data_IF_382721454135
#
_entry.id   IF_382721454135
#
_cell.length_a   1.000
_cell.length_b   1.000
_cell.length_c   1.000
_cell.angle_alpha   90.00
_cell.angle_beta   90.00
_cell.angle_gamma   90.00
#
_symmetry.space_group_name_H-M   'P 1'
#
loop_
_entity.id
_entity.type
_entity.pdbx_description
1 polymer ?
#
# COMPACT_ATOMS: atom_id res chain seq x y z
N UNK A 1 -13.90 15.66 -33.38
CA UNK A 1 -12.88 15.63 -33.06
C UNK A 1 -12.38 16.09 -31.57
N UNK A 2 -13.09 16.39 -30.30
CA UNK A 2 -13.48 16.54 -29.44
C UNK A 2 -13.57 15.34 -28.57
N UNK A 3 -13.58 14.43 -28.99
CA UNK A 3 -13.81 12.68 -28.07
C UNK A 3 -12.82 11.97 -27.97
N UNK A 4 -11.82 12.94 -28.35
CA UNK A 4 -10.61 11.99 -28.49
C UNK A 4 -9.55 12.49 -27.36
N UNK A 5 -9.77 13.74 -27.23
CA UNK A 5 -9.06 14.15 -26.17
C UNK A 5 -9.54 14.11 -25.13
N UNK A 6 -10.60 14.20 -24.75
CA UNK A 6 -11.49 13.56 -23.60
C UNK A 6 -11.20 12.78 -23.16
N UNK A 7 -11.61 11.26 -24.25
CA UNK A 7 -10.93 10.01 -23.94
C UNK A 7 -9.44 9.72 -23.36
N UNK A 8 -8.55 10.65 -23.78
CA UNK A 8 -7.47 10.51 -23.01
C UNK A 8 -6.93 10.54 -21.96
N UNK A 9 -8.06 12.03 -21.67
CA UNK A 9 -8.03 12.63 -20.39
C UNK A 9 -8.31 11.69 -19.18
N UNK A 10 -9.37 10.73 -19.65
CA UNK A 10 -9.75 10.06 -18.41
C UNK A 10 -9.07 8.87 -18.24
N UNK A 11 -8.41 8.76 -19.58
CA UNK A 11 -7.15 7.55 -19.06
C UNK A 11 -6.52 8.02 -17.94
N UNK A 12 -6.06 9.06 -18.48
CA UNK A 12 -4.95 9.91 -17.97
C UNK A 12 -5.03 9.49 -16.08
N UNK A 13 -6.38 9.96 -16.09
CA UNK A 13 -6.88 10.39 -14.65
C UNK A 13 -7.06 8.96 -13.65
N UNK A 14 -7.37 8.19 -14.54
CA UNK A 14 -7.43 6.53 -14.18
C UNK A 14 -6.14 6.27 -13.72
N UNK A 15 -5.43 6.27 -14.65
CA UNK A 15 -3.60 6.02 -14.78
C UNK A 15 -2.78 6.95 -12.94
N UNK A 16 -3.13 8.20 -12.79
CA UNK A 16 -3.32 8.90 -11.80
C UNK A 16 -3.37 8.77 -10.28
N UNK A 17 -4.74 8.03 -10.48
CA UNK A 17 -5.59 7.20 -9.63
C UNK A 17 -4.85 6.11 -8.73
N UNK A 18 -4.38 5.28 -10.09
CA UNK A 18 -4.00 3.68 -9.73
C UNK A 18 -2.56 4.00 -9.22
N UNK A 19 -1.55 4.89 -9.92
CA UNK A 19 -0.09 5.72 -9.33
C UNK A 19 -0.36 6.34 -7.98
N UNK A 20 -1.17 6.81 -7.82
CA UNK A 20 -1.62 7.83 -6.17
C UNK A 20 -1.97 6.47 -5.10
N UNK A 21 -2.28 5.54 -5.07
CA UNK A 21 -2.52 4.23 -4.76
C UNK A 21 -0.60 3.94 -4.08
N UNK A 22 0.23 4.02 -4.72
CA UNK A 22 1.30 3.53 -4.65
C UNK A 22 2.44 4.28 -4.07
N UNK A 23 2.36 5.90 -4.46
CA UNK A 23 3.16 6.95 -4.03
C UNK A 23 3.10 8.16 -3.60
N UNK A 24 1.77 7.84 -2.89
CA UNK A 24 1.51 8.80 -1.52
C UNK A 24 1.06 10.43 -2.10
N UNK A 25 2.07 10.71 -3.11
CA UNK A 25 2.00 12.18 -3.76
C UNK A 25 2.50 12.30 -4.89
N UNK A 26 1.72 13.50 -5.55
CA UNK A 26 2.75 13.94 -7.12
C UNK A 26 3.84 14.18 -7.20
N UNK A 27 5.11 14.71 -5.68
CA UNK A 27 6.08 13.94 -6.20
C UNK A 27 6.85 12.79 -6.33
N UNK A 28 6.41 11.83 -5.40
CA UNK A 28 6.90 10.40 -5.51
C UNK A 28 6.37 10.16 -7.10
N UNK A 29 5.24 10.50 -7.63
CA UNK A 29 4.60 10.11 -8.60
C UNK A 29 5.67 10.22 -9.77
N UNK A 30 5.71 11.61 -9.54
CA UNK A 30 6.67 12.29 -10.82
C UNK A 30 8.21 11.97 -10.45
N UNK A 31 8.30 11.55 -9.88
CA UNK A 31 9.90 10.51 -9.45
C UNK A 31 10.20 9.29 -10.42
N UNK A 32 8.61 8.66 -9.85
CA UNK A 32 8.73 7.58 -10.60
C UNK A 32 8.67 7.70 -12.25
N UNK A 33 8.21 8.63 -12.86
CA UNK A 33 8.09 9.01 -14.13
C UNK A 33 8.60 9.37 -14.82
N UNK A 34 9.66 10.28 -14.13
CA UNK A 34 10.24 10.94 -14.56
C UNK A 34 11.53 10.25 -15.97
N UNK A 35 12.21 8.74 -15.40
CA UNK A 35 13.16 8.65 -16.18
C UNK A 35 12.33 7.90 -17.48
N UNK A 36 10.95 7.93 -17.38
CA UNK A 36 10.25 7.48 -18.47
C UNK A 36 8.95 8.22 -19.63
N UNK A 37 9.45 9.83 -19.13
CA UNK A 37 8.12 10.59 -19.84
C UNK A 37 9.48 11.38 -20.24
N UNK A 38 11.09 11.74 -20.30
CA UNK A 38 11.72 12.07 -20.95
C UNK A 38 11.37 14.03 -20.82
N UNK A 39 11.01 14.55 -19.45
CA UNK A 39 10.96 15.36 -18.75
C UNK A 39 11.63 15.54 -17.76
N UNK A 40 11.86 16.90 -17.03
CA UNK A 40 12.20 17.15 -15.65
C UNK A 40 11.45 16.39 -14.70
N UNK A 41 11.49 16.16 -13.06
CA UNK A 41 10.60 16.01 -12.47
C UNK A 41 9.59 17.27 -11.75
N UNK A 42 10.22 18.30 -12.06
CA UNK A 42 9.28 19.67 -11.44
C UNK A 42 8.40 19.73 -12.96
N UNK A 43 8.61 19.80 -14.02
CA UNK A 43 7.60 19.75 -14.78
C UNK A 43 6.50 18.68 -14.84
N UNK A 44 6.82 17.74 -14.57
CA UNK A 44 5.66 16.48 -14.31
C UNK A 44 5.07 17.02 -13.00
N UNK A 45 5.75 17.29 -11.67
CA UNK A 45 5.02 17.86 -10.90
C UNK A 45 4.26 18.97 -10.93
N UNK A 46 4.80 19.74 -11.92
CA UNK A 46 3.34 20.62 -12.30
C UNK A 46 2.09 20.45 -12.79
N UNK A 47 2.40 19.79 -14.33
CA UNK A 47 1.58 18.93 -14.47
C UNK A 47 0.37 17.58 -13.88
N UNK A 48 0.84 17.41 -12.75
CA UNK A 48 -0.13 17.00 -12.21
C UNK A 48 -0.89 17.55 -11.33
N UNK A 49 -0.08 18.07 -10.13
CA UNK A 49 -0.80 19.01 -9.37
C UNK A 49 -1.96 19.96 -9.69
N UNK A 50 -2.20 20.21 -11.22
CA UNK A 50 -2.90 21.48 -11.68
C UNK A 50 -3.62 20.00 -12.97
N UNK A 51 -3.16 19.15 -13.20
CA UNK A 51 -3.83 18.18 -14.05
C UNK A 51 -4.40 18.70 -15.11
N UNK A 52 -2.99 19.32 -15.72
CA UNK A 52 -3.01 19.96 -16.99
C UNK A 52 -1.97 19.76 -17.90
N UNK A 53 -2.62 18.43 -18.89
CA UNK A 53 -1.63 18.35 -20.05
C UNK A 53 -2.40 19.04 -21.29
N UNK A 54 -1.23 20.15 -21.49
CA UNK A 54 -1.60 21.05 -22.09
C UNK A 54 -1.80 19.99 -23.63
N UNK A 55 -1.53 19.62 -24.23
CA UNK A 55 -1.87 18.81 -25.47
C UNK A 55 -1.96 17.40 -25.74
N UNK A 56 -2.35 17.06 -26.57
CA UNK A 56 -2.70 15.12 -26.40
C UNK A 56 -1.26 14.66 -26.65
N UNK A 57 -0.79 15.04 -27.12
CA UNK A 57 0.90 14.65 -26.99
C UNK A 57 1.67 13.96 -25.61
N UNK A 58 1.01 15.29 -24.35
CA UNK A 58 2.02 15.13 -23.55
C UNK A 58 0.59 14.36 -22.40
N UNK A 59 -0.47 14.11 -22.86
CA UNK A 59 -1.12 13.06 -21.98
C UNK A 59 -1.03 11.72 -22.70
N UNK A 60 -0.79 11.45 -23.80
CA UNK A 60 -0.42 10.04 -24.14
C UNK A 60 1.34 9.75 -23.47
N UNK A 61 1.98 10.51 -23.74
CA UNK A 61 3.52 10.39 -22.52
C UNK A 61 3.34 10.06 -21.80
N UNK A 62 2.25 10.55 -20.57
CA UNK A 62 2.21 10.63 -19.33
C UNK A 62 1.45 9.13 -19.65
N UNK A 63 0.75 9.13 -20.29
CA UNK A 63 -0.01 7.21 -19.98
C UNK A 63 1.03 6.49 -20.44
N UNK A 64 1.80 6.67 -21.48
CA UNK A 64 2.98 5.45 -22.00
C UNK A 64 4.05 5.28 -20.70
N UNK A 65 4.55 6.18 -19.91
CA UNK A 65 5.10 6.00 -18.58
C UNK A 65 4.40 5.67 -17.48
N UNK A 66 3.42 6.14 -17.40
CA UNK A 66 2.50 5.01 -16.37
C UNK A 66 2.24 3.98 -16.22
N UNK A 67 1.90 3.39 -17.77
CA UNK A 67 1.81 2.15 -18.32
C UNK A 67 3.54 1.27 -17.12
N UNK A 68 4.56 1.91 -18.06
CA UNK A 68 5.43 1.26 -17.53
C UNK A 68 5.83 1.10 -16.52
N UNK A 69 5.63 2.51 -15.41
CA UNK A 69 5.82 2.54 -14.14
C UNK A 69 4.29 1.60 -13.20
N UNK A 70 3.41 0.89 -13.51
CA UNK A 70 2.58 0.26 -13.15
C UNK A 70 2.96 -1.07 -13.68
N UNK A 71 3.71 -1.30 -14.62
CA UNK A 71 4.06 -2.46 -14.99
C UNK A 71 4.68 -3.40 -14.19
N UNK A 72 6.25 -2.27 -14.16
CA UNK A 72 7.15 -2.49 -12.96
C UNK A 72 7.03 -2.91 -11.68
N UNK A 73 6.00 -1.79 -10.98
CA UNK A 73 5.33 -2.35 -9.67
C UNK A 73 4.76 -3.65 -9.46
N UNK A 74 3.80 -4.24 -10.74
CA UNK A 74 2.87 -5.01 -10.49
C UNK A 74 3.73 -6.39 -10.64
N UNK A 75 4.74 -6.53 -11.36
CA UNK A 75 6.08 -7.38 -11.02
C UNK A 75 7.01 -7.43 -9.83
N UNK A 76 6.98 -6.54 -9.27
CA UNK A 76 8.24 -6.29 -7.74
C UNK A 76 7.82 -7.32 -7.16
N UNK A 77 8.47 -7.92 -6.07
CA UNK A 77 8.06 -9.12 -5.14
C UNK A 77 8.06 -8.14 -4.14
N UNK A 78 6.75 -8.22 -3.17
CA UNK A 78 6.75 -7.38 -2.15
C UNK A 78 7.80 -7.82 -0.91
N UNK A 79 8.32 -6.57 0.16
CA UNK A 79 9.13 -7.11 0.64
C UNK A 79 8.57 -6.30 1.80
N UNK A 80 7.40 -6.11 2.64
CA UNK A 80 7.00 -6.58 3.46
C UNK A 80 6.45 -7.05 5.06
N UNK A 81 6.26 -6.86 5.87
CA UNK A 81 5.90 -7.38 7.18
C UNK A 81 4.83 -6.99 8.04
N UNK A 82 3.39 -7.61 7.72
CA UNK A 82 2.13 -7.44 8.42
C UNK A 82 2.53 -8.24 9.68
N UNK A 83 1.86 -7.90 10.94
CA UNK A 83 1.59 -7.98 12.01
C UNK A 83 -0.21 -8.29 12.03
N UNK A 84 -0.31 -9.89 11.63
CA UNK A 84 -1.80 -10.16 11.87
C UNK A 84 -2.73 -10.16 13.07
N UNK A 85 -3.72 -9.39 13.39
CA UNK A 85 -4.70 -9.37 14.17
C UNK A 85 -5.78 -9.97 13.93
N UNK A 86 -6.91 -10.93 14.85
CA UNK A 86 -8.47 -11.11 14.55
C UNK A 86 -8.87 -10.73 16.23
N UNK A 87 -10.22 -10.56 15.70
CA UNK A 87 -10.98 -10.14 16.91
C UNK A 87 -11.21 -11.26 18.05
N UNK A 88 -10.85 -11.09 19.06
CA UNK A 88 -10.89 -12.24 20.57
C UNK A 88 -11.92 -13.31 20.08
N UNK A 89 -13.17 -13.02 19.94
CA UNK A 89 -14.17 -13.56 19.90
C UNK A 89 -13.70 -15.01 18.61
N UNK A 90 -13.55 -14.67 17.70
CA UNK A 90 -13.23 -15.06 16.25
C UNK A 90 -12.23 -16.42 16.54
N UNK A 91 -12.29 -17.00 15.40
CA UNK A 91 -12.11 -18.92 15.22
C UNK A 91 -10.76 -18.88 15.06
N UNK A 92 -9.99 -19.52 15.78
CA UNK A 92 -8.59 -19.64 15.41
C UNK A 92 -8.33 -19.99 13.83
N UNK A 93 -9.34 -20.97 13.30
CA UNK A 93 -9.56 -21.37 11.58
C UNK A 93 -8.91 -19.82 10.98
N UNK A 94 -9.93 -18.43 11.58
CA UNK A 94 -9.87 -17.05 10.49
C UNK A 94 -8.68 -16.95 10.54
N UNK A 95 -7.57 -17.08 11.46
CA UNK A 95 -6.17 -16.49 11.89
C UNK A 95 -5.72 -16.60 10.70
N UNK A 96 -5.17 -18.38 10.65
CA UNK A 96 -4.56 -19.39 9.29
C UNK A 96 -5.51 -18.67 7.68
N UNK A 97 -6.88 -18.89 7.80
CA UNK A 97 -7.03 -18.30 6.42
C UNK A 97 -6.76 -16.86 6.04
N UNK A 98 -6.56 -16.08 6.96
CA UNK A 98 -6.36 -14.48 6.44
C UNK A 98 -4.69 -14.48 6.66
N UNK A 99 -4.01 -14.96 7.50
CA UNK A 99 -2.83 -15.62 6.96
C UNK A 99 -1.77 -16.15 5.80
N UNK A 100 -2.87 -17.17 5.60
CA UNK A 100 -2.52 -17.61 3.91
C UNK A 100 -3.18 -16.31 3.13
N UNK A 101 -3.88 -15.66 2.98
CA UNK A 101 -4.27 -14.64 1.97
C UNK A 101 -3.05 -13.41 1.67
N UNK A 102 -2.85 -13.23 2.83
CA UNK A 102 -1.47 -12.13 2.92
C UNK A 102 -0.22 -13.04 2.33
N UNK A 103 -0.14 -14.02 3.24
CA UNK A 103 1.20 -14.77 2.35
C UNK A 103 1.47 -15.18 0.70
N UNK A 104 0.14 -15.08 0.62
CA UNK A 104 0.18 -15.73 -1.28
C UNK A 104 -0.47 -14.27 -2.13
N UNK A 105 -0.48 -13.03 -1.21
CA UNK A 105 0.27 -12.00 -1.75
C UNK A 105 2.02 -11.70 -1.58
N UNK A 106 2.01 -12.43 -1.22
CA UNK A 106 3.84 -12.24 -0.90
C UNK A 106 4.05 -11.40 0.59
N UNK A 107 3.39 -11.05 1.49
CA UNK A 107 3.61 -10.51 2.80
C UNK A 107 3.94 -11.36 3.03
N UNK A 108 5.19 -10.93 4.25
CA UNK A 108 5.42 -11.51 5.04
C UNK A 108 4.83 -11.42 6.76
N UNK A 109 4.16 -12.59 7.11
CA UNK A 109 3.10 -12.49 8.69
C UNK A 109 3.30 -12.80 9.88
N UNK A 110 3.22 -11.67 10.67
CA UNK A 110 3.34 -12.21 12.24
C UNK A 110 2.20 -12.29 12.79
N UNK A 111 1.71 -13.28 13.46
CA UNK A 111 0.39 -13.75 14.27
C UNK A 111 0.83 -13.91 15.54
N UNK A 112 0.44 -13.34 16.26
CA UNK A 112 1.25 -14.01 17.58
C UNK A 112 0.09 -14.61 18.45
N UNK A 113 -1.64 -14.14 17.61
CA UNK A 113 -2.60 -15.63 18.18
C UNK A 113 -2.68 -16.78 17.98
N UNK A 114 -1.67 -17.46 16.86
CA UNK A 114 -0.94 -18.69 16.71
C UNK A 114 -0.14 -18.81 18.17
N UNK A 115 0.46 -18.20 18.55
CA UNK A 115 1.59 -19.26 19.67
C UNK A 115 1.04 -18.96 20.93
N UNK A 116 0.10 -17.69 21.39
CA UNK A 116 -0.38 -17.36 22.82
C UNK A 116 -2.06 -16.80 22.39
N UNK A 117 -2.44 -17.41 23.41
CA UNK A 117 -3.65 -17.30 24.11
C UNK A 117 -4.02 -15.70 24.22
N UNK A 118 -5.25 -15.16 24.21
CA UNK A 118 -5.44 -13.62 23.97
C UNK A 118 -5.80 -13.30 25.17
N UNK A 119 -6.07 -14.22 26.35
CA UNK A 119 -6.53 -14.75 27.74
C UNK A 119 -5.20 -14.50 28.63
N UNK A 120 -4.19 -14.55 28.09
CA UNK A 120 -2.76 -14.45 28.46
C UNK A 120 -1.85 -13.36 29.08
N UNK A 121 -1.94 -13.36 30.47
CA UNK A 121 -1.29 -12.02 31.10
C UNK A 121 -0.24 -11.13 29.97
N UNK A 122 0.75 -12.13 29.27
CA UNK A 122 1.74 -11.61 28.49
C UNK A 122 1.26 -11.58 26.71
N UNK A 123 0.01 -11.34 26.64
CA UNK A 123 0.00 -11.59 25.36
C UNK A 123 0.22 -9.79 24.61
N UNK A 124 -0.28 -8.73 25.39
CA UNK A 124 0.16 -8.01 24.89
C UNK A 124 1.32 -7.85 24.69
N UNK A 125 2.33 -8.05 25.72
CA UNK A 125 3.79 -8.16 25.56
C UNK A 125 3.98 -8.35 24.35
N UNK A 126 4.18 -9.63 23.99
CA UNK A 126 4.22 -10.38 22.70
C UNK A 126 4.20 -9.25 21.23
N UNK A 127 2.53 -8.95 21.11
CA UNK A 127 1.77 -7.95 20.65
C UNK A 127 3.06 -6.84 20.36
N UNK A 128 3.41 -5.84 21.56
CA UNK A 128 4.48 -4.76 21.50
C UNK A 128 5.62 -5.44 20.85
N UNK A 129 6.38 -6.45 21.27
CA UNK A 129 7.38 -6.69 20.80
C UNK A 129 7.41 -6.66 18.82
N UNK A 130 6.52 -7.55 18.51
CA UNK A 130 6.21 -7.61 17.21
C UNK A 130 5.76 -6.78 16.26
N UNK A 131 4.64 -5.69 17.26
CA UNK A 131 4.94 -4.30 16.13
C UNK A 131 6.13 -3.51 15.65
N UNK A 132 7.38 -4.16 16.53
CA UNK A 132 8.39 -3.09 16.36
C UNK A 132 9.28 -3.61 15.09
N UNK A 133 8.60 -5.22 14.75
CA UNK A 133 9.04 -6.44 13.37
C UNK A 133 8.32 -6.12 12.13
N UNK A 134 7.17 -5.64 12.28
CA UNK A 134 5.99 -5.57 11.64
C UNK A 134 6.02 -4.12 10.99
N UNK A 135 5.91 -3.61 9.54
CA UNK A 135 5.82 -2.78 8.40
C UNK A 135 4.82 -1.54 8.72
N UNK A 136 3.52 -2.37 9.14
CA UNK A 136 1.90 -2.40 9.35
C UNK A 136 1.61 -3.06 10.38
N UNK A 137 -0.09 -2.70 10.40
CA UNK A 137 -0.97 -4.26 11.04
C UNK A 137 -2.14 -4.54 10.16
N UNK A 138 -2.70 -5.64 10.36
CA UNK A 138 -3.67 -6.26 9.39
C UNK A 138 -4.50 -6.91 10.86
N UNK A 139 -5.91 -6.05 10.53
CA UNK A 139 -6.87 -6.59 11.26
C UNK A 139 -7.80 -7.12 10.96
N UNK A 140 -8.68 -8.06 11.59
CA UNK A 140 -10.06 -8.64 11.09
C UNK A 140 -11.07 -8.83 11.79
N UNK A 141 -12.18 -8.07 11.32
CA UNK A 141 -13.16 -8.84 12.70
C UNK A 141 -12.77 -8.10 14.15
N UNK A 142 -11.53 -7.19 14.62
CA UNK A 142 -12.00 -6.70 15.83
C UNK A 142 -12.64 -5.62 16.13
N UNK A 143 -13.15 -5.73 17.46
CA UNK A 143 -14.34 -5.18 18.06
C UNK A 143 -13.87 -3.85 18.46
N UNK A 144 -14.67 -2.43 18.99
CA UNK A 144 -14.71 -1.34 19.27
C UNK A 144 -12.63 -0.68 20.38
N UNK A 145 -13.23 -2.11 21.87
CA UNK A 145 -12.60 -1.93 22.36
C UNK A 145 -10.60 -2.89 22.26
N UNK A 146 -11.06 -3.81 21.48
CA UNK A 146 -9.93 -4.74 20.75
C UNK A 146 -8.84 -3.37 20.33
N UNK A 147 -10.04 -2.51 19.29
CA UNK A 147 -8.95 -1.80 18.15
C UNK A 147 -8.48 -0.44 18.94
N UNK A 148 -9.05 -0.01 19.67
CA UNK A 148 -8.62 0.79 20.80
C UNK A 148 -7.56 0.64 21.24
N UNK A 149 -7.43 -0.22 22.39
CA UNK A 149 -5.86 -0.92 22.52
C UNK A 149 -5.10 -1.16 21.77
N UNK A 150 -5.06 -1.43 20.17
CA UNK A 150 -4.29 -1.90 19.56
C UNK A 150 -4.09 -0.24 19.07
N UNK A 151 -5.19 0.81 19.12
CA UNK A 151 -4.31 1.87 18.23
C UNK A 151 -3.31 2.78 19.74
N UNK A 152 -3.71 2.34 21.21
CA UNK A 152 -2.88 2.87 21.90
C UNK A 152 -1.48 2.43 21.99
N UNK A 153 -0.90 0.75 21.64
CA UNK A 153 -0.23 -0.16 21.54
C UNK A 153 0.60 0.42 20.19
N UNK A 154 0.24 0.79 19.34
CA UNK A 154 0.34 0.83 17.58
C UNK A 154 0.84 2.20 17.09
N UNK A 155 0.76 2.95 18.38
CA UNK A 155 0.77 4.99 17.69
C UNK A 155 1.73 5.28 16.08
N UNK A 156 2.47 4.11 15.74
CA UNK A 156 3.15 4.82 14.56
C UNK A 156 3.34 3.55 13.79
N UNK A 157 2.20 3.24 13.82
CA UNK A 157 1.84 1.69 12.61
C UNK A 157 0.72 2.30 12.19
N UNK A 158 0.35 1.96 10.40
CA UNK A 158 -0.58 2.01 10.08
C UNK A 158 -1.77 1.16 10.42
N UNK A 159 -2.91 0.77 10.62
CA UNK A 159 -3.57 -0.29 10.98
C UNK A 159 -4.35 -0.37 9.94
N UNK A 160 -4.94 -1.98 8.99
CA UNK A 160 -5.75 -1.72 7.76
C UNK A 160 -6.49 -2.73 8.06
N UNK A 161 -7.71 -2.51 7.79
CA UNK A 161 -9.05 -4.04 7.92
C UNK A 161 -8.97 -4.65 6.60
N UNK A 162 -8.39 -6.05 6.73
CA UNK A 162 -8.47 -6.97 5.66
C UNK A 162 -10.01 -7.02 4.79
N UNK A 163 -11.01 -6.05 5.24
CA UNK A 163 -12.02 -6.34 4.11
C UNK A 163 -12.11 -6.15 2.96
N UNK A 164 -11.22 -5.41 2.35
CA UNK A 164 -10.18 -5.37 0.87
C UNK A 164 -9.06 -5.64 0.73
N UNK A 165 -8.95 -7.06 0.27
CA UNK A 165 -7.15 -7.69 0.19
C UNK A 165 -6.64 -6.48 -0.88
N UNK A 166 -7.13 -6.09 -1.68
CA UNK A 166 -6.43 -5.09 -2.68
C UNK A 166 -5.76 -3.82 -2.09
N UNK A 167 -6.32 -3.34 -0.96
CA UNK A 167 -5.52 -1.85 -0.67
C UNK A 167 -5.13 -2.52 0.57
N UNK A 168 -4.96 -3.81 1.20
CA UNK A 168 -3.34 -4.15 1.74
C UNK A 168 -2.47 -4.48 1.01
N UNK A 169 -2.63 -5.07 -0.15
CA UNK A 169 -2.10 -5.37 -1.36
C UNK A 169 -0.97 -4.17 -1.53
N UNK A 170 -1.86 -2.99 -2.16
CA UNK A 170 -1.56 -1.46 -2.40
C UNK A 170 -0.62 -0.86 -1.87
N UNK A 171 -1.20 -0.93 -0.33
CA UNK A 171 0.04 -0.64 1.02
C UNK A 171 1.07 -1.44 1.59
N UNK A 172 1.22 -2.69 1.18
CA UNK A 172 2.10 -3.32 1.44
C UNK A 172 3.49 -3.39 -0.13
N UNK A 173 2.48 -2.91 -1.13
CA UNK A 173 3.85 -2.55 -2.04
C UNK A 173 4.26 -1.07 -2.03
N UNK A 174 3.17 -0.33 -1.61
CA UNK A 174 3.61 1.28 -0.88
C UNK A 174 4.66 0.85 -0.14
N UNK A 175 4.83 0.37 1.29
CA UNK A 175 5.97 0.15 1.87
C UNK A 175 6.91 -0.81 1.35
N UNK A 176 7.05 -1.57 0.92
CA UNK A 176 8.27 -1.92 -0.36
C UNK A 176 9.34 -0.64 -1.21
N UNK A 177 7.91 0.11 -2.19
CA UNK A 177 9.20 0.73 -2.77
C UNK A 177 9.30 1.96 -1.76
N UNK A 178 8.92 2.47 -0.63
CA UNK A 178 9.46 3.27 -0.03
C UNK A 178 10.70 2.77 1.01
N UNK A 179 11.38 1.35 1.31
CA UNK A 179 11.95 0.94 1.56
C UNK A 179 12.82 0.50 0.71
N UNK A 180 12.94 0.66 -0.77
CA UNK A 180 13.61 0.41 -1.70
C UNK A 180 14.43 1.63 -2.27
N UNK A 181 13.87 2.99 -1.65
CA UNK A 181 14.60 4.10 -2.07
C UNK A 181 15.28 4.31 -0.56
N UNK A 182 15.38 3.94 0.38
CA UNK A 182 16.38 3.97 1.57
C UNK A 182 17.15 3.17 1.73
N UNK A 183 17.02 1.25 0.65
CA UNK A 183 18.26 0.91 0.92
C UNK A 183 19.11 1.09 -0.37
N UNK A 184 19.23 1.94 -1.52
CA UNK A 184 20.06 2.45 -2.72
C UNK A 184 21.10 3.54 -1.61
N UNK A 185 21.83 2.48 -1.10
CA UNK A 185 23.26 3.10 -0.72
C UNK A 185 24.30 2.34 -1.14
#
# INVERSE_FOLDING_TARGET
>A
MHSDRDALKNIAEKKYFELLQYFENDRGIAKALAPHYGRSIDVLKRNLGLFTFRNQKSTQDFINASNVVLAKIKVQKIDATALLLIGFDMSPIVLVEQAKKLIDLGINVIAPQAIIENTHEQFWDYIKADIALADFIVICEVNGVENTLLQDTAKDKEIIDIQDINDVKAYAMRVTLKKSKYGMK
#
